data_IF_085958586548
#
_entry.id   IF_085958586548
#
_cell.length_a   1.000
_cell.length_b   1.000
_cell.length_c   1.000
_cell.angle_alpha   90.00
_cell.angle_beta   90.00
_cell.angle_gamma   90.00
#
_symmetry.space_group_name_H-M   'P 1'
#
loop_
_entity.id
_entity.type
_entity.pdbx_description
1 polymer ?
#
# COMPACT_ATOMS: atom_id res chain seq x y z
N UNK A 1 -4.41 -7.19 16.18
CA UNK A 1 -5.59 -6.19 15.28
C UNK A 1 -4.94 -7.53 14.17
N UNK A 2 -5.80 -7.96 13.59
CA UNK A 2 -5.95 -9.18 12.44
C UNK A 2 -5.74 -7.93 10.68
N UNK A 3 -5.27 -8.03 9.71
CA UNK A 3 -5.15 -7.48 8.57
C UNK A 3 -6.08 -8.13 7.81
N UNK A 4 -7.22 -8.12 7.52
CA UNK A 4 -8.22 -8.22 6.41
C UNK A 4 -7.84 -7.72 5.40
N UNK A 5 -7.18 -8.45 4.19
CA UNK A 5 -7.73 -7.44 2.43
C UNK A 5 -8.03 -8.73 1.63
N UNK A 6 -8.87 -7.78 0.91
CA UNK A 6 -9.09 -8.21 -0.51
C UNK A 6 -8.28 -7.00 -1.69
N UNK A 7 -6.96 -8.07 -1.38
CA UNK A 7 -6.21 -7.13 -2.78
C UNK A 7 -7.08 -7.69 -3.92
N UNK A 8 -7.57 -7.12 -4.97
CA UNK A 8 -7.65 -7.55 -6.58
C UNK A 8 -8.28 -9.40 -6.83
N UNK A 9 -8.83 -9.46 -5.74
CA UNK A 9 -9.65 -11.05 -5.76
C UNK A 9 -8.65 -11.78 -5.22
N UNK A 10 -7.68 -11.82 -4.75
CA UNK A 10 -6.88 -12.79 -3.45
C UNK A 10 -7.58 -12.46 -2.62
N UNK A 11 -8.11 -13.47 -1.82
CA UNK A 11 -8.41 -13.89 -0.28
C UNK A 11 -6.86 -13.91 0.89
N UNK A 12 -6.79 -12.61 0.85
CA UNK A 12 -5.27 -12.63 1.83
C UNK A 12 -5.67 -12.26 2.97
N UNK A 13 -4.15 -12.94 4.01
CA UNK A 13 -4.66 -12.82 5.47
C UNK A 13 -5.42 -13.96 5.97
N UNK A 14 -5.84 -13.55 7.32
CA UNK A 14 -5.32 -12.62 8.18
C UNK A 14 -4.01 -13.18 8.75
N UNK A 15 -3.34 -11.94 8.60
CA UNK A 15 -2.15 -11.77 9.10
C UNK A 15 -1.38 -11.33 10.57
N UNK A 16 -0.27 -12.47 11.32
CA UNK A 16 0.04 -12.19 12.64
C UNK A 16 0.45 -10.97 12.68
N UNK A 17 1.00 -10.17 11.75
CA UNK A 17 1.63 -8.74 11.90
C UNK A 17 2.31 -8.23 10.46
N UNK A 18 2.93 -6.74 10.64
CA UNK A 18 3.54 -6.02 9.61
C UNK A 18 4.73 -7.22 8.57
N UNK A 19 5.39 -7.41 9.50
CA UNK A 19 6.24 -8.95 8.59
C UNK A 19 5.67 -9.86 7.93
N UNK A 20 4.37 -10.94 8.11
CA UNK A 20 3.66 -12.01 7.46
C UNK A 20 3.05 -11.04 5.90
N UNK A 21 2.38 -10.08 6.45
CA UNK A 21 2.04 -9.23 5.75
C UNK A 21 2.97 -8.78 4.39
N UNK A 22 4.29 -8.33 4.71
CA UNK A 22 5.40 -8.10 3.83
C UNK A 22 5.78 -9.25 2.82
N UNK A 23 6.24 -10.41 3.78
CA UNK A 23 6.60 -11.87 3.00
C UNK A 23 5.66 -12.04 2.13
N UNK A 24 3.91 -12.16 2.18
CA UNK A 24 3.30 -12.40 1.46
C UNK A 24 2.99 -11.24 -0.03
N UNK A 25 3.14 -10.04 0.13
CA UNK A 25 3.14 -8.82 -0.21
C UNK A 25 4.42 -9.02 -1.18
N UNK A 26 5.59 -9.07 -0.51
CA UNK A 26 6.68 -9.10 -2.13
C UNK A 26 6.72 -10.79 -2.38
N UNK A 27 6.21 -11.21 -2.28
CA UNK A 27 5.41 -13.26 -2.99
C UNK A 27 4.49 -12.84 -4.26
N UNK A 28 3.77 -11.83 -4.26
CA UNK A 28 2.44 -11.67 -5.28
C UNK A 28 3.53 -11.57 -6.67
N UNK A 29 4.02 -11.19 -7.05
CA UNK A 29 4.91 -10.84 -8.36
C UNK A 29 4.43 -12.11 -9.02
N UNK A 30 5.29 -13.05 -7.84
CA UNK A 30 5.74 -14.64 -8.28
C UNK A 30 4.61 -15.53 -8.00
N UNK A 31 3.45 -15.17 -7.99
CA UNK A 31 2.73 -16.11 -7.23
C UNK A 31 2.01 -17.10 -8.05
N UNK A 32 2.04 -16.54 -9.40
CA UNK A 32 1.83 -17.91 -10.36
C UNK A 32 3.09 -18.42 -10.43
N UNK A 33 4.38 -18.26 -10.21
CA UNK A 33 5.22 -19.21 -10.92
C UNK A 33 5.33 -20.69 -9.93
N UNK A 34 6.02 -21.60 -10.57
CA UNK A 34 6.35 -22.97 -10.05
C UNK A 34 7.49 -22.55 -8.80
N UNK A 35 7.56 -23.36 -7.69
CA UNK A 35 8.41 -23.24 -6.53
C UNK A 35 9.66 -22.82 -7.22
N UNK A 36 10.19 -24.13 -7.63
CA UNK A 36 11.23 -23.89 -8.02
C UNK A 36 11.97 -22.83 -9.23
N UNK A 37 10.99 -21.93 -9.75
CA UNK A 37 11.71 -20.62 -9.73
C UNK A 37 11.01 -19.22 -9.57
N UNK A 38 10.73 -19.53 -8.14
CA UNK A 38 10.68 -18.66 -7.05
C UNK A 38 12.03 -17.94 -6.72
N UNK A 39 11.85 -16.62 -6.36
CA UNK A 39 13.01 -16.06 -5.89
C UNK A 39 13.05 -15.21 -5.23
N UNK A 40 14.03 -14.90 -3.88
CA UNK A 40 13.53 -13.88 -2.73
C UNK A 40 13.79 -12.42 -3.46
N UNK A 41 12.65 -11.85 -3.06
CA UNK A 41 12.61 -10.32 -3.38
C UNK A 41 13.63 -9.19 -3.31
N UNK A 42 14.62 -8.91 -3.78
CA UNK A 42 15.29 -8.00 -3.36
C UNK A 42 14.93 -6.78 -2.58
N UNK A 43 13.90 -6.48 -3.15
CA UNK A 43 13.12 -5.45 -2.02
C UNK A 43 12.58 -5.99 -1.18
N UNK A 44 11.90 -6.74 -0.35
CA UNK A 44 11.77 -7.13 0.41
C UNK A 44 12.22 -6.57 1.92
N UNK A 45 13.69 -6.59 2.14
CA UNK A 45 14.05 -6.49 3.01
C UNK A 45 14.44 -4.46 3.23
N UNK A 46 13.84 -3.75 2.36
CA UNK A 46 13.44 -2.43 2.31
C UNK A 46 12.23 -2.10 3.49
N UNK A 47 11.46 -3.21 3.47
CA UNK A 47 9.68 -2.85 4.12
C UNK A 47 10.49 -3.16 5.35
N UNK A 48 9.98 -2.51 6.29
CA UNK A 48 10.01 -2.88 8.06
C UNK A 48 9.08 -3.71 8.55
N UNK A 49 9.27 -4.68 9.07
CA UNK A 49 8.63 -5.84 9.37
C UNK A 49 7.85 -5.58 11.06
N UNK A 50 8.12 -4.49 11.13
CA UNK A 50 7.49 -4.08 12.87
C UNK A 50 7.18 -2.09 12.19
N UNK A 51 5.98 -1.81 13.08
CA UNK A 51 5.49 -0.69 13.04
C UNK A 51 3.79 -0.78 13.41
N UNK A 52 3.20 -0.16 13.45
CA UNK A 52 1.70 -0.06 13.60
C UNK A 52 0.81 -0.47 12.42
N UNK A 53 0.01 -1.32 12.79
CA UNK A 53 -1.41 -1.09 11.89
C UNK A 53 -2.03 -0.30 11.55
N UNK A 54 -2.55 0.61 10.63
CA UNK A 54 -3.23 1.77 10.56
C UNK A 54 -4.70 1.72 9.77
N UNK A 55 -5.79 2.10 9.47
CA UNK A 55 -6.52 2.01 8.59
C UNK A 55 -6.06 3.14 7.37
N UNK A 56 -5.72 2.74 6.16
CA UNK A 56 -5.26 3.45 4.95
C UNK A 56 -5.79 3.65 3.95
N UNK A 57 -5.77 4.69 3.23
CA UNK A 57 -6.67 5.35 2.21
C UNK A 57 -6.31 3.74 1.18
N UNK A 58 -5.51 3.26 0.92
CA UNK A 58 -4.74 2.23 0.60
C UNK A 58 -4.59 2.73 -1.11
N UNK A 59 -5.14 3.50 -1.53
CA UNK A 59 -4.26 4.44 -3.05
C UNK A 59 -4.40 5.57 -2.87
N UNK A 60 -3.53 6.21 -2.04
CA UNK A 60 -3.03 7.16 -1.61
C UNK A 60 -2.37 8.31 -2.88
N UNK A 61 -3.26 8.62 -3.70
CA UNK A 61 -1.90 9.81 -4.76
C UNK A 61 -2.99 11.06 -5.14
N UNK A 62 -1.82 11.85 -5.65
CA UNK A 62 -2.43 12.99 -5.98
C UNK A 62 -3.69 13.19 -6.35
N UNK A 63 -4.52 12.66 -7.56
CA UNK A 63 -5.71 12.78 -7.96
C UNK A 63 -6.63 12.33 -6.98
N UNK A 64 -6.72 11.49 -5.96
CA UNK A 64 -7.56 11.24 -4.98
C UNK A 64 -7.66 12.56 -3.62
N UNK A 65 -6.83 13.52 -3.93
CA UNK A 65 -6.38 14.39 -2.95
C UNK A 65 -7.22 15.83 -3.44
N UNK A 66 -8.51 16.28 -3.07
CA UNK A 66 -8.86 17.55 -3.34
C UNK A 66 -8.40 18.70 -2.80
N UNK A 67 -7.45 19.66 -3.67
CA UNK A 67 -7.08 20.74 -3.16
C UNK A 67 -8.10 21.98 -3.57
N UNK A 68 -8.02 23.35 -2.50
CA UNK A 68 -8.82 24.33 -2.77
C UNK A 68 -8.27 24.71 -3.62
N UNK A 69 -9.15 25.46 -4.86
CA UNK A 69 -9.10 26.60 -6.38
C UNK A 69 -8.64 27.56 -5.78
N UNK A 70 -9.53 28.59 -4.66
CA UNK A 70 -9.32 29.85 -4.04
C UNK A 70 -8.10 29.51 -2.73
N UNK A 71 -7.59 30.83 -2.91
CA UNK A 71 -6.28 31.31 -1.59
C UNK A 71 -5.39 29.94 -1.39
N UNK A 72 -5.06 30.39 -0.13
CA UNK A 72 -3.62 29.30 0.02
C UNK A 72 -4.20 27.83 -0.03
N UNK A 73 -3.29 26.84 -0.81
CA UNK A 73 -3.33 25.80 -0.90
C UNK A 73 -4.07 24.90 0.30
N UNK A 74 -4.61 24.31 0.07
CA UNK A 74 -5.10 23.28 1.41
C UNK A 74 -6.15 22.23 1.04
N UNK A 75 -6.09 20.97 1.67
CA UNK A 75 -6.51 19.81 1.27
C UNK A 75 -8.30 20.39 1.78
N UNK A 76 -9.50 19.94 0.67
CA UNK A 76 -10.26 20.01 0.79
C UNK A 76 -10.86 18.40 1.17
N UNK A 77 -10.42 17.42 0.78
CA UNK A 77 -10.93 15.76 0.90
C UNK A 77 -10.37 14.63 0.45
N UNK A 78 -10.07 13.96 0.65
CA UNK A 78 -9.44 12.41 0.14
C UNK A 78 -10.35 11.99 -0.14
N UNK A 79 -10.37 11.30 -2.04
CA UNK A 79 -11.82 10.29 -2.39
C UNK A 79 -11.23 9.34 -2.43
N UNK A 80 -12.12 8.43 -3.69
CA UNK A 80 -11.91 7.30 -3.49
C UNK A 80 -10.97 6.25 -2.62
N UNK A 81 -12.14 5.38 -1.94
CA UNK A 81 -12.17 4.93 -0.43
C UNK A 81 -12.14 3.05 -0.85
N UNK A 82 -11.72 3.04 -2.20
CA UNK A 82 -12.68 1.81 -2.48
C UNK A 82 -11.21 0.61 -1.94
N UNK A 83 -10.31 1.35 -1.83
CA UNK A 83 -8.89 0.16 -1.63
C UNK A 83 -8.37 0.06 -0.25
N UNK A 84 -9.80 1.08 0.50
CA UNK A 84 -9.42 1.16 1.97
C UNK A 84 -9.14 0.21 2.93
N UNK A 85 -8.03 -0.15 3.84
CA UNK A 85 -7.80 -1.50 4.79
C UNK A 85 -7.09 -1.42 5.76
N UNK A 86 -6.59 -2.07 6.37
CA UNK A 86 -5.74 -2.01 7.57
C UNK A 86 -4.19 -2.79 7.44
N UNK A 87 -3.41 -1.51 7.10
CA UNK A 87 -2.33 -2.38 6.15
C UNK A 87 -0.94 -1.48 7.47
N UNK A 88 0.27 -1.77 6.97
CA UNK A 88 0.89 -1.12 7.81
C UNK A 88 1.02 -0.04 7.69
N UNK A 89 1.70 1.31 8.72
CA UNK A 89 1.83 2.98 8.43
C UNK A 89 2.54 3.70 7.76
N UNK A 90 3.07 2.67 6.75
CA UNK A 90 3.86 3.54 6.02
C UNK A 90 3.05 2.96 4.12
N UNK A 91 2.63 2.63 4.00
CA UNK A 91 1.35 2.11 2.99
C UNK A 91 1.15 3.14 2.04
N UNK A 92 0.36 4.20 2.93
CA UNK A 92 -0.08 5.28 1.70
C UNK A 92 0.95 6.31 1.26
N UNK A 93 2.37 6.68 2.63
CA UNK A 93 3.09 6.95 2.19
C UNK A 93 3.98 6.53 0.69
N UNK A 94 4.58 5.07 0.88
CA UNK A 94 4.54 4.72 -0.73
C UNK A 94 3.89 4.80 -1.52
N UNK A 95 2.62 4.48 -1.53
CA UNK A 95 1.45 5.06 -2.33
C UNK A 95 1.30 6.02 -2.94
N UNK A 96 1.67 7.01 -2.44
CA UNK A 96 1.69 8.32 -3.03
C UNK A 96 3.16 8.88 -3.81
N UNK A 97 4.51 8.44 -2.97
CA UNK A 97 5.68 8.76 -3.31
C UNK A 97 6.01 7.65 -5.16
N UNK A 98 5.49 6.74 -5.50
CA UNK A 98 5.81 5.92 -6.15
C UNK A 98 4.62 6.26 -7.64
N UNK A 99 4.02 7.47 -6.92
CA UNK A 99 2.80 8.53 -7.61
C UNK A 99 3.27 9.58 -8.14
N UNK A 100 3.81 10.06 -7.66
CA UNK A 100 4.76 11.77 -7.46
C UNK A 100 5.81 11.42 -8.73
N UNK A 101 5.23 11.46 -9.84
CA UNK A 101 5.71 12.41 -11.05
C UNK A 101 6.67 13.69 -11.03
N UNK A 102 7.69 14.40 -10.92
CA UNK A 102 8.27 15.39 -10.60
C UNK A 102 7.86 16.08 -12.06
N UNK A 103 8.18 15.30 -13.02
CA UNK A 103 7.53 16.06 -14.55
C UNK A 103 6.59 16.53 -14.74
N UNK A 104 5.61 16.64 -13.65
CA UNK A 104 3.71 16.69 -14.09
C UNK A 104 4.20 18.05 -12.78
N UNK A 105 4.36 19.04 -12.62
CA UNK A 105 5.12 20.23 -12.26
C UNK A 105 5.26 21.47 -13.10
#
# INVERSE_FOLDING_TARGET
MHIFLVFRGYLAGPFDGVKDFNDWFSSLPQSQLPDSLKFWDLYRDYLPDSGAIKLTHGDLHRENIIISSEGPPHVLAAIDWAHTGWYPEYWDYCKALYTAHYESE
#
